data_IF_656147198540
#
_entry.id   IF_656147198540
#
_cell.length_a   1.000
_cell.length_b   1.000
_cell.length_c   1.000
_cell.angle_alpha   90.00
_cell.angle_beta   90.00
_cell.angle_gamma   90.00
#
_symmetry.space_group_name_H-M   'P 1'
#
loop_
_entity.id
_entity.type
_entity.pdbx_description
1 polymer ?
#
# COMPACT_ATOMS: atom_id res chain seq x y z
N UNK A 1 57.62 -6.10 11.50
CA UNK A 1 56.09 -5.06 11.72
C UNK A 1 55.40 -6.07 11.30
N UNK A 2 54.18 -6.65 12.20
CA UNK A 2 53.22 -7.77 11.38
C UNK A 2 52.63 -7.12 12.11
N UNK A 3 50.73 -6.41 11.27
CA UNK A 3 49.79 -6.19 11.69
C UNK A 3 48.83 -7.43 11.76
N UNK A 4 48.32 -7.73 12.66
CA UNK A 4 47.27 -8.66 13.47
C UNK A 4 45.78 -8.03 12.61
N UNK A 5 45.48 -8.24 11.42
CA UNK A 5 43.94 -8.26 11.83
C UNK A 5 43.15 -8.81 12.25
N UNK A 6 42.27 -8.47 12.99
CA UNK A 6 41.22 -9.27 14.07
C UNK A 6 40.30 -8.47 13.41
N UNK A 7 39.36 -9.83 12.80
CA UNK A 7 38.32 -10.29 12.39
C UNK A 7 37.37 -10.67 13.46
N UNK A 8 36.34 -9.40 13.73
CA UNK A 8 35.32 -9.52 14.27
C UNK A 8 34.36 -10.03 14.11
N UNK A 9 33.68 -10.89 14.46
CA UNK A 9 32.59 -12.26 13.84
C UNK A 9 31.33 -11.44 14.47
N UNK A 10 30.59 -10.73 14.09
CA UNK A 10 29.41 -9.75 14.53
C UNK A 10 28.38 -10.78 14.59
N UNK A 11 27.55 -11.44 15.08
CA UNK A 11 26.46 -12.61 15.12
C UNK A 11 25.29 -11.13 15.32
N UNK A 12 24.49 -11.20 14.32
CA UNK A 12 23.32 -10.31 14.05
C UNK A 12 22.17 -10.71 14.82
N UNK A 13 21.77 -10.43 15.67
CA UNK A 13 20.72 -10.62 16.63
C UNK A 13 19.75 -10.26 15.89
N UNK A 14 18.69 -11.70 15.64
CA UNK A 14 17.34 -11.27 15.68
C UNK A 14 16.60 -10.38 16.87
N UNK A 15 16.22 -9.47 16.45
CA UNK A 15 15.48 -8.02 17.08
C UNK A 15 14.06 -8.70 16.93
N UNK A 16 13.18 -9.51 17.85
CA UNK A 16 11.73 -9.28 18.23
C UNK A 16 11.44 -8.38 18.65
N UNK A 17 10.81 -7.20 18.87
CA UNK A 17 10.36 -6.07 19.48
C UNK A 17 8.76 -6.35 19.28
N UNK A 18 8.18 -6.73 20.39
CA UNK A 18 6.77 -6.80 20.57
C UNK A 18 6.64 -6.17 22.06
N UNK A 19 5.47 -4.91 21.68
CA UNK A 19 5.15 -3.99 22.87
C UNK A 19 3.72 -4.69 22.87
N UNK A 20 2.83 -4.89 24.46
CA UNK A 20 1.70 -4.35 24.31
C UNK A 20 1.08 -3.13 24.59
N UNK A 21 0.23 -2.71 24.12
CA UNK A 21 0.27 -1.35 24.47
C UNK A 21 -1.77 -1.31 24.76
N UNK A 22 -1.53 -1.60 25.87
CA UNK A 22 -2.89 -1.67 26.97
C UNK A 22 -3.63 -0.02 27.33
N UNK A 23 -3.32 1.19 26.16
CA UNK A 23 -3.35 2.98 27.12
C UNK A 23 -4.05 3.61 25.53
N UNK A 24 -4.58 2.96 24.75
CA UNK A 24 -5.41 3.98 23.70
C UNK A 24 -4.84 5.09 23.04
N UNK A 25 -3.71 4.86 23.13
CA UNK A 25 -2.81 5.21 22.26
C UNK A 25 -1.56 5.06 21.83
N UNK A 26 -0.34 4.84 20.75
CA UNK A 26 0.65 4.09 20.71
C UNK A 26 1.29 4.49 20.00
N UNK A 27 2.36 5.10 20.36
CA UNK A 27 2.86 5.56 18.75
C UNK A 27 4.82 4.66 19.14
N UNK A 28 5.25 4.25 18.17
CA UNK A 28 6.32 3.51 18.21
C UNK A 28 7.78 3.50 16.87
N UNK A 29 8.50 3.99 17.44
CA UNK A 29 9.63 3.84 16.40
C UNK A 29 10.60 3.02 16.26
N UNK A 30 10.71 2.04 14.91
CA UNK A 30 12.07 1.27 14.65
C UNK A 30 13.12 1.87 13.63
N UNK A 31 14.16 1.77 14.37
CA UNK A 31 15.10 1.71 13.60
C UNK A 31 16.16 1.06 13.41
N UNK A 32 16.53 0.15 11.87
CA UNK A 32 17.64 -0.57 12.05
C UNK A 32 18.02 -1.04 10.60
N UNK A 33 19.39 -1.30 10.88
CA UNK A 33 20.46 -1.78 9.55
C UNK A 33 19.93 -2.53 9.37
N UNK A 34 19.37 -3.91 10.05
CA UNK A 34 18.39 -5.53 9.78
C UNK A 34 17.77 -5.52 8.96
N UNK A 35 17.00 -6.58 8.76
CA UNK A 35 15.05 -7.04 8.77
C UNK A 35 14.77 -7.72 9.95
N UNK A 36 14.13 -6.19 10.02
CA UNK A 36 13.44 -6.27 11.76
C UNK A 36 12.13 -7.17 11.04
N UNK A 37 11.74 -7.75 11.75
CA UNK A 37 10.04 -8.57 12.01
C UNK A 37 9.61 -7.51 13.38
N UNK A 38 8.80 -6.95 13.01
CA UNK A 38 7.39 -6.50 14.28
C UNK A 38 6.01 -6.68 13.96
N UNK A 39 5.73 -6.97 14.93
CA UNK A 39 3.91 -7.28 15.32
C UNK A 39 3.76 -6.36 16.67
N UNK A 40 2.97 -5.98 16.11
CA UNK A 40 2.36 -5.12 17.14
C UNK A 40 0.07 -5.15 17.08
N UNK A 41 -0.36 -5.17 18.29
CA UNK A 41 -1.91 -5.37 18.32
C UNK A 41 -2.51 -4.41 18.88
N UNK A 42 -3.55 -3.50 18.46
CA UNK A 42 -4.08 -2.65 19.55
C UNK A 42 -5.45 -3.38 19.40
N UNK A 43 -5.99 -3.37 20.72
CA UNK A 43 -7.28 -3.86 21.34
C UNK A 43 -8.33 -2.78 21.27
N UNK A 44 -7.89 -1.78 21.21
CA UNK A 44 -8.87 -0.48 21.37
C UNK A 44 -7.86 0.73 21.02
N UNK A 45 -8.03 2.07 20.34
CA UNK A 45 -7.51 3.28 20.33
C UNK A 45 -6.31 3.45 19.03
N UNK A 46 -5.72 4.59 19.03
CA UNK A 46 -5.37 5.06 17.78
C UNK A 46 -3.73 4.47 17.74
N UNK A 47 -3.19 3.77 16.70
CA UNK A 47 -1.54 3.99 16.91
C UNK A 47 -0.55 5.13 15.53
N UNK A 48 0.30 4.93 15.99
CA UNK A 48 1.14 5.28 15.15
C UNK A 48 2.36 4.86 15.00
N UNK A 49 2.97 4.02 13.54
CA UNK A 49 4.43 3.09 13.83
C UNK A 49 5.13 3.83 13.08
N UNK A 50 6.32 4.27 13.02
CA UNK A 50 7.50 4.66 12.03
C UNK A 50 8.36 3.57 11.93
N UNK A 51 8.67 2.80 11.39
CA UNK A 51 9.83 2.18 10.08
C UNK A 51 10.55 2.64 9.28
N UNK A 52 11.66 2.54 10.09
CA UNK A 52 13.40 3.09 9.45
C UNK A 52 13.96 1.78 8.70
N UNK A 53 14.23 1.50 7.94
CA UNK A 53 15.29 0.18 7.98
C UNK A 53 15.96 0.17 6.39
N UNK A 54 17.51 -0.05 6.80
CA UNK A 54 18.85 -0.52 5.24
C UNK A 54 17.84 -1.84 5.05
N UNK A 55 17.21 -2.72 5.22
CA UNK A 55 17.39 -4.06 4.77
C UNK A 55 15.59 -4.09 4.62
N UNK A 56 15.00 -5.44 4.38
CA UNK A 56 13.41 -5.88 4.53
C UNK A 56 12.78 -5.19 5.58
N UNK A 57 12.21 -4.52 5.91
CA UNK A 57 11.48 -4.88 7.48
C UNK A 57 10.02 -6.02 6.87
N UNK A 58 9.70 -6.59 8.18
CA UNK A 58 8.31 -7.47 8.06
C UNK A 58 7.42 -7.01 9.18
N UNK A 59 5.99 -6.27 8.75
CA UNK A 59 5.20 -6.03 10.00
C UNK A 59 4.18 -6.28 9.37
N UNK A 60 3.49 -6.92 10.76
CA UNK A 60 2.07 -7.39 10.90
C UNK A 60 1.47 -7.02 12.18
N UNK A 61 0.44 -5.62 11.71
CA UNK A 61 -0.24 -5.43 12.63
C UNK A 61 -1.57 -5.65 12.95
N UNK A 62 -2.22 -5.65 13.80
CA UNK A 62 -3.83 -5.90 14.25
C UNK A 62 -4.41 -4.74 14.95
N UNK A 63 -5.13 -4.21 14.72
CA UNK A 63 -5.63 -2.93 15.42
C UNK A 63 -7.69 -3.20 15.71
N UNK A 64 -7.90 -3.03 16.49
CA UNK A 64 -9.56 -2.41 16.73
C UNK A 64 -9.92 -1.02 16.50
N UNK A 65 -8.78 0.05 16.27
CA UNK A 65 -8.92 1.14 16.22
C UNK A 65 -8.61 1.86 15.09
N UNK A 66 -7.87 3.26 14.81
CA UNK A 66 -7.05 3.56 13.26
C UNK A 66 -5.71 3.64 13.65
N UNK A 67 -4.86 3.31 12.32
CA UNK A 67 -3.62 3.55 12.89
C UNK A 67 -3.10 4.22 11.35
N UNK A 68 -1.71 5.13 12.13
CA UNK A 68 -0.41 5.43 10.77
C UNK A 68 0.46 5.14 11.06
N UNK A 69 0.68 3.77 10.12
CA UNK A 69 2.57 3.36 9.53
C UNK A 69 3.05 3.65 8.69
N UNK A 70 4.34 4.56 8.81
CA UNK A 70 5.28 5.20 7.84
C UNK A 70 6.12 3.80 7.46
N UNK A 71 6.60 3.00 6.32
CA UNK A 71 7.62 2.49 6.03
C UNK A 71 8.33 3.21 5.15
N UNK A 72 9.81 3.45 5.68
CA UNK A 72 11.04 3.88 4.91
C UNK A 72 12.40 3.03 4.67
N UNK A 73 12.61 2.45 3.30
CA UNK A 73 13.41 1.24 3.26
C UNK A 73 14.03 1.58 1.99
N UNK A 74 15.67 1.07 2.40
CA UNK A 74 16.19 0.91 1.16
C UNK A 74 16.29 -0.18 0.39
N UNK A 75 15.58 -1.14 1.29
CA UNK A 75 15.31 -2.96 0.49
C UNK A 75 13.16 -2.61 0.63
N UNK A 76 13.04 -3.97 0.35
CA UNK A 76 11.68 -4.12 -0.15
C UNK A 76 10.79 -4.45 1.41
N UNK A 77 10.01 -4.07 1.43
CA UNK A 77 9.75 -3.64 3.08
C UNK A 77 8.23 -4.57 2.40
N UNK A 78 7.90 -5.43 4.01
CA UNK A 78 6.69 -6.22 3.66
C UNK A 78 5.59 -5.49 4.79
N UNK A 79 4.30 -5.38 4.43
CA UNK A 79 3.73 -5.04 5.29
C UNK A 79 2.28 -5.67 5.46
N UNK A 80 1.68 -5.95 6.25
CA UNK A 80 0.14 -6.71 6.67
C UNK A 80 -0.49 -6.01 7.28
N UNK A 81 -1.64 -5.26 7.62
CA UNK A 81 -2.44 -4.41 8.36
C UNK A 81 -3.78 -4.93 8.35
N UNK A 82 -4.07 -5.18 9.62
CA UNK A 82 -5.47 -5.69 9.46
C UNK A 82 -6.54 -4.56 10.65
N UNK A 83 -7.91 -4.52 10.53
CA UNK A 83 -8.84 -3.38 11.26
C UNK A 83 -9.83 -4.00 11.85
N UNK A 84 -10.41 -3.85 12.80
CA UNK A 84 -11.66 -4.28 12.58
C UNK A 84 -12.96 -3.03 12.71
N UNK A 85 -12.27 -1.57 13.30
CA UNK A 85 -12.72 -0.72 13.12
C UNK A 85 -11.63 0.60 13.27
N UNK A 86 -11.74 1.42 12.31
CA UNK A 86 -10.84 2.47 12.81
C UNK A 86 -9.61 2.79 10.96
N UNK A 87 -9.31 4.02 10.90
CA UNK A 87 -8.82 4.68 9.87
C UNK A 87 -7.67 3.81 9.42
N UNK A 88 -7.13 2.96 8.72
CA UNK A 88 -5.52 3.26 8.19
C UNK A 88 -4.96 4.10 7.02
N UNK A 89 -4.20 4.40 7.42
CA UNK A 89 -2.58 4.97 6.63
C UNK A 89 -1.30 4.82 6.67
N UNK A 90 -1.03 3.86 5.51
CA UNK A 90 0.19 3.32 5.25
C UNK A 90 0.57 3.82 4.22
N UNK A 91 2.60 4.96 4.74
CA UNK A 91 3.25 5.42 3.76
C UNK A 91 4.25 4.26 3.76
N UNK A 92 4.54 3.68 1.98
CA UNK A 92 6.04 3.53 1.83
C UNK A 92 6.85 4.29 1.07
N UNK A 93 7.99 4.41 1.27
CA UNK A 93 8.93 5.10 0.86
C UNK A 93 10.51 3.55 0.80
N UNK A 94 10.04 3.67 -0.59
CA UNK A 94 11.88 2.45 -0.49
C UNK A 94 12.27 2.66 -2.14
N UNK A 95 13.29 2.27 -1.82
CA UNK A 95 14.58 2.27 -3.51
C UNK A 95 14.16 1.13 -4.56
N UNK A 96 13.27 0.05 -3.56
CA UNK A 96 12.97 -1.74 -3.70
C UNK A 96 11.23 -1.52 -3.97
N UNK A 97 11.09 -2.43 -4.08
CA UNK A 97 9.35 -3.05 -4.59
C UNK A 97 8.46 -3.13 -3.09
N UNK A 98 7.80 -2.57 -2.39
CA UNK A 98 7.25 -2.99 -1.16
C UNK A 98 6.36 -3.70 -1.74
N UNK A 99 5.64 -4.73 -0.59
CA UNK A 99 4.60 -5.53 -0.74
C UNK A 99 3.29 -5.57 0.68
N UNK A 100 2.66 -4.75 0.24
CA UNK A 100 1.37 -4.51 1.14
C UNK A 100 0.43 -5.54 1.44
N UNK A 101 -0.46 -5.47 2.12
CA UNK A 101 -1.61 -6.65 2.24
C UNK A 101 -2.13 -5.80 3.70
N UNK A 102 -3.55 -5.46 3.26
CA UNK A 102 -4.19 -4.53 4.52
C UNK A 102 -5.77 -4.59 3.92
N UNK A 103 -6.63 -5.11 5.44
CA UNK A 103 -7.93 -5.46 5.04
C UNK A 103 -8.84 -5.05 6.47
N UNK A 104 -9.64 -4.24 6.18
CA UNK A 104 -10.51 -3.37 7.12
C UNK A 104 -12.17 -3.51 7.02
N UNK A 105 -12.48 -4.26 8.01
CA UNK A 105 -14.33 -4.61 8.32
C UNK A 105 -14.87 -2.82 7.93
N UNK A 106 -14.15 -1.81 8.88
CA UNK A 106 -14.92 -0.61 8.97
C UNK A 106 -13.82 0.19 9.03
N UNK A 107 -14.03 1.36 8.54
CA UNK A 107 -13.18 2.21 8.18
C UNK A 107 -12.60 2.88 6.76
N UNK A 108 -11.68 4.07 6.90
CA UNK A 108 -10.75 4.40 5.73
C UNK A 108 -10.08 3.60 5.09
N UNK A 109 -9.37 3.06 4.01
CA UNK A 109 -7.87 2.88 4.16
C UNK A 109 -6.93 3.45 3.02
N UNK A 110 -5.90 4.29 3.26
CA UNK A 110 -5.16 5.08 2.36
C UNK A 110 -3.76 4.56 2.73
N UNK A 111 -3.14 4.69 1.35
CA UNK A 111 -2.11 3.79 1.09
C UNK A 111 -1.17 4.73 0.15
N UNK A 112 0.15 4.95 0.32
CA UNK A 112 1.00 5.57 -0.39
C UNK A 112 2.52 5.21 -0.49
N UNK A 113 2.69 4.93 -1.89
CA UNK A 113 3.87 4.45 -2.81
C UNK A 113 4.65 5.02 -3.18
N UNK A 114 5.72 5.32 -2.77
CA UNK A 114 6.70 6.02 -2.97
C UNK A 114 7.90 5.23 -3.65
N UNK A 115 8.35 4.50 -4.54
CA UNK A 115 9.03 3.41 -5.08
C UNK A 115 10.25 3.56 -5.80
N UNK A 116 11.25 3.46 -6.05
CA UNK A 116 11.88 3.15 -7.42
C UNK A 116 11.79 1.63 -8.13
N UNK A 117 10.95 0.91 -7.53
CA UNK A 117 11.04 -0.21 -7.88
C UNK A 117 9.37 -0.47 -8.23
N UNK A 118 8.84 -1.69 -8.46
CA UNK A 118 7.15 -2.06 -8.90
C UNK A 118 6.44 -2.41 -7.59
N UNK A 119 5.80 -1.51 -6.59
CA UNK A 119 4.94 -2.12 -5.33
C UNK A 119 4.09 -3.08 -5.92
N UNK A 120 3.78 -4.40 -5.00
CA UNK A 120 2.66 -5.47 -4.99
C UNK A 120 1.73 -5.39 -3.62
N UNK A 121 0.48 -4.87 -4.15
CA UNK A 121 -0.40 -5.00 -2.77
C UNK A 121 -1.72 -5.15 -3.42
N UNK A 122 -2.70 -4.99 -2.02
CA UNK A 122 -3.80 -6.15 -1.80
C UNK A 122 -4.37 -5.61 -0.99
N UNK A 123 -5.61 -5.14 -0.96
CA UNK A 123 -6.67 -4.45 -0.06
C UNK A 123 -8.27 -4.40 0.20
N UNK A 124 -8.71 -5.19 1.04
CA UNK A 124 -9.98 -5.78 1.28
C UNK A 124 -10.61 -4.63 2.36
N UNK A 125 -11.76 -3.94 1.62
CA UNK A 125 -12.56 -3.43 2.43
C UNK A 125 -14.02 -3.23 2.50
N UNK A 126 -14.22 -3.94 4.01
CA UNK A 126 -15.98 -3.90 4.08
C UNK A 126 -17.13 -2.88 4.30
N UNK A 127 -16.58 -1.99 4.52
CA UNK A 127 -17.19 -0.66 4.65
C UNK A 127 -16.55 0.61 5.21
N UNK A 128 -16.31 1.59 3.94
CA UNK A 128 -15.46 2.48 4.16
C UNK A 128 -14.49 2.80 2.88
N UNK A 129 -13.72 4.13 2.76
CA UNK A 129 -13.59 4.39 1.36
C UNK A 129 -11.80 3.78 1.66
N UNK A 130 -11.64 3.26 0.25
CA UNK A 130 -10.48 3.24 0.03
C UNK A 130 -9.45 4.45 -1.14
N UNK A 131 -8.51 4.57 -0.48
CA UNK A 131 -7.68 5.58 -1.25
C UNK A 131 -5.65 5.00 -1.66
N UNK A 132 -5.78 4.73 -2.36
CA UNK A 132 -4.38 4.83 -3.08
C UNK A 132 -3.81 5.86 -3.77
N UNK A 133 -2.14 5.71 -3.86
CA UNK A 133 -1.35 6.47 -4.07
C UNK A 133 0.19 5.78 -4.78
N UNK A 134 -0.10 5.51 -5.97
CA UNK A 134 1.07 5.02 -6.38
C UNK A 134 2.07 5.98 -7.30
N UNK A 135 3.31 6.40 -6.82
CA UNK A 135 4.26 7.01 -7.07
C UNK A 135 5.39 6.00 -7.63
N UNK A 136 5.89 5.56 -9.18
CA UNK A 136 7.13 4.60 -8.92
C UNK A 136 8.01 4.70 -10.50
N UNK A 137 9.10 4.26 -10.79
CA UNK A 137 9.48 4.25 -11.48
C UNK A 137 9.31 3.07 -12.18
N UNK A 138 8.69 2.29 -11.45
CA UNK A 138 8.32 1.12 -12.57
C UNK A 138 6.63 0.70 -12.18
N UNK A 139 6.73 -0.31 -12.77
CA UNK A 139 5.24 -0.71 -12.94
C UNK A 139 4.39 -2.01 -11.82
N UNK A 140 3.90 -0.82 -11.04
CA UNK A 140 2.67 -1.36 -9.68
C UNK A 140 1.71 -2.10 -10.20
N UNK A 141 1.36 -3.29 -9.16
CA UNK A 141 0.70 -4.28 -9.72
C UNK A 141 -0.15 -4.01 -8.25
N UNK A 142 -0.96 -4.24 -8.08
CA UNK A 142 -2.57 -3.68 -7.44
C UNK A 142 -3.72 -4.52 -7.61
N UNK A 143 -4.32 -5.23 -6.68
CA UNK A 143 -5.86 -5.94 -6.06
C UNK A 143 -6.48 -5.48 -5.13
N UNK A 144 -7.82 -4.69 -5.51
CA UNK A 144 -8.43 -3.84 -4.27
C UNK A 144 -9.87 -4.51 -4.81
N UNK A 145 -10.61 -4.56 -3.27
CA UNK A 145 -11.83 -4.79 -3.72
C UNK A 145 -12.54 -4.38 -2.10
N UNK A 146 -13.46 -3.43 -2.31
CA UNK A 146 -13.95 -2.30 -1.34
C UNK A 146 -15.80 -3.23 -1.61
N UNK A 147 -16.36 -3.77 -0.06
CA UNK A 147 -17.90 -4.11 -0.60
C UNK A 147 -19.03 -2.69 -0.16
N UNK A 148 -18.63 -1.59 0.66
CA UNK A 148 -19.35 -0.88 0.61
C UNK A 148 -18.32 1.07 1.15
N UNK A 149 -18.35 1.69 -0.23
CA UNK A 149 -17.64 2.84 0.27
C UNK A 149 -17.29 3.06 -1.39
N UNK A 150 -15.88 4.44 -1.36
CA UNK A 150 -15.49 4.64 -2.50
C UNK A 150 -14.04 4.20 -2.74
N UNK A 151 -13.57 3.85 -4.09
CA UNK A 151 -12.37 2.86 -4.28
C UNK A 151 -12.05 4.10 -5.23
N UNK A 152 -10.76 4.94 -4.40
CA UNK A 152 -10.20 5.41 -5.47
C UNK A 152 -8.65 5.40 -5.66
N UNK A 153 -7.84 5.06 -6.89
CA UNK A 153 -6.76 4.63 -6.89
C UNK A 153 -6.01 5.98 -8.16
N UNK A 154 -4.44 6.02 -7.38
CA UNK A 154 -3.96 7.19 -8.96
C UNK A 154 -2.13 6.23 -9.05
N UNK A 155 -2.09 6.13 -10.58
CA UNK A 155 -0.68 5.57 -10.57
C UNK A 155 0.26 7.26 -11.57
N UNK A 156 1.27 7.09 -11.18
CA UNK A 156 2.38 7.70 -11.81
C UNK A 156 3.21 7.08 -11.96
N UNK A 157 3.53 6.25 -13.08
CA UNK A 157 4.29 5.60 -13.35
C UNK A 157 5.59 6.11 -14.94
N UNK A 158 6.68 5.26 -14.80
CA UNK A 158 7.49 5.37 -15.94
C UNK A 158 7.33 3.86 -16.97
N UNK A 159 6.46 3.20 -16.04
CA UNK A 159 6.26 1.86 -16.82
C UNK A 159 4.37 1.41 -16.83
N UNK A 160 4.21 0.44 -17.22
CA UNK A 160 2.81 0.38 -17.13
C UNK A 160 2.32 -0.60 -15.94
N UNK A 161 1.41 0.43 -15.41
CA UNK A 161 0.56 -0.49 -13.81
C UNK A 161 -0.34 -1.42 -14.39
N UNK A 162 -0.26 -2.43 -13.50
CA UNK A 162 -1.33 -3.34 -13.26
C UNK A 162 -2.43 -3.51 -12.52
N UNK A 163 -3.62 -2.80 -12.45
CA UNK A 163 -4.62 -2.67 -11.63
C UNK A 163 -5.58 -3.24 -11.53
N UNK A 164 -6.43 -4.29 -10.82
CA UNK A 164 -7.94 -4.72 -10.55
C UNK A 164 -8.77 -4.12 -9.11
N UNK A 165 -9.47 -3.35 -9.40
CA UNK A 165 -10.54 -3.00 -8.45
C UNK A 165 -11.74 -3.23 -8.98
N UNK A 166 -12.54 -3.67 -7.64
CA UNK A 166 -13.45 -4.35 -7.35
C UNK A 166 -14.64 -3.23 -6.41
N UNK A 167 -15.87 -2.75 -6.67
CA UNK A 167 -16.86 -1.88 -5.97
C UNK A 167 -17.88 -2.53 -5.75
N UNK A 168 -18.49 -3.22 -4.76
CA UNK A 168 -19.77 -3.25 -4.20
C UNK A 168 -20.84 -2.12 -4.56
N UNK A 169 -20.38 -1.63 -3.66
CA UNK A 169 -21.51 -0.05 -3.62
C UNK A 169 -20.84 1.30 -3.15
N UNK A 170 -20.69 2.01 -4.36
CA UNK A 170 -20.10 2.96 -4.08
C UNK A 170 -19.10 3.47 -5.58
N UNK A 171 -18.38 4.39 -5.39
CA UNK A 171 -17.85 5.03 -6.92
C UNK A 171 -16.36 4.30 -6.77
N UNK A 172 -15.69 4.25 -8.02
CA UNK A 172 -14.38 3.45 -8.47
C UNK A 172 -14.45 4.70 -9.33
N UNK A 173 -12.99 5.03 -8.77
CA UNK A 173 -12.32 6.21 -9.59
C UNK A 173 -10.85 5.57 -9.73
N UNK A 174 -10.02 5.13 -11.04
CA UNK A 174 -8.79 5.07 -11.35
C UNK A 174 -8.34 6.11 -12.37
N UNK A 175 -7.02 6.57 -11.73
CA UNK A 175 -6.43 7.62 -12.83
C UNK A 175 -5.00 6.64 -13.18
N UNK A 176 -4.31 6.66 -14.39
CA UNK A 176 -3.18 6.65 -14.55
C UNK A 176 -2.97 7.22 -15.61
N UNK A 177 -1.15 7.78 -14.85
CA UNK A 177 -0.26 8.39 -15.75
C UNK A 177 0.81 7.76 -15.76
N UNK A 178 1.16 7.01 -17.44
CA UNK A 178 1.90 6.08 -17.33
C UNK A 178 2.97 6.79 -19.00
N UNK A 179 4.22 6.46 -18.98
CA UNK A 179 4.89 6.28 -20.28
C UNK A 179 4.59 4.73 -20.82
N UNK A 180 3.91 4.28 -20.17
CA UNK A 180 3.85 2.95 -21.16
C UNK A 180 2.22 2.80 -20.39
N UNK A 181 1.77 1.37 -21.93
CA UNK A 181 0.28 1.54 -21.52
C UNK A 181 0.09 0.33 -20.19
N UNK A 182 -0.93 0.98 -19.43
CA UNK A 182 -1.62 0.52 -18.40
C UNK A 182 -2.73 -0.88 -18.84
N UNK A 183 -2.21 -1.51 -17.77
CA UNK A 183 -3.55 -2.74 -18.04
C UNK A 183 -4.39 -2.31 -16.76
N UNK A 184 -5.92 -2.62 -16.69
CA UNK A 184 -6.63 -2.28 -15.80
C UNK A 184 -8.02 -2.97 -16.43
N UNK A 185 -8.33 -3.59 -15.32
CA UNK A 185 -9.88 -4.12 -15.11
C UNK A 185 -10.68 -3.85 -13.75
N UNK A 186 -11.89 -3.15 -14.14
CA UNK A 186 -12.74 -3.00 -12.75
C UNK A 186 -13.76 -3.23 -13.15
N UNK A 187 -14.49 -3.25 -12.08
CA UNK A 187 -16.02 -3.36 -11.65
C UNK A 187 -16.64 -2.64 -10.46
N UNK A 188 -17.72 -2.35 -11.36
CA UNK A 188 -18.64 -1.33 -10.23
C UNK A 188 -19.91 -1.92 -9.63
N UNK A 189 -20.48 -2.46 -8.49
CA UNK A 189 -21.72 -2.91 -8.57
C UNK A 189 -23.00 -2.08 -8.78
N UNK A 190 -22.87 -0.63 -7.69
CA UNK A 190 -23.93 0.00 -7.56
C UNK A 190 -23.20 1.19 -7.44
N UNK A 191 -23.08 2.36 -8.25
CA UNK A 191 -22.12 3.69 -7.75
C UNK A 191 -21.34 3.87 -9.26
N UNK A 192 -20.49 5.16 -9.47
CA UNK A 192 -20.05 5.72 -10.67
C UNK A 192 -18.66 4.96 -11.20
N UNK A 193 -18.49 4.72 -12.31
CA UNK A 193 -17.24 3.71 -12.87
C UNK A 193 -16.31 5.18 -13.44
N UNK A 194 -15.34 6.00 -13.09
CA UNK A 194 -14.61 6.55 -13.56
C UNK A 194 -12.98 6.12 -14.01
N UNK A 195 -12.70 6.24 -15.38
CA UNK A 195 -11.33 5.65 -14.80
C UNK A 195 -10.78 6.75 -16.41
N UNK A 196 -9.50 7.14 -15.84
CA UNK A 196 -8.60 8.53 -16.85
C UNK A 196 -7.23 7.77 -16.75
N UNK A 197 -6.88 7.71 -18.11
CA UNK A 197 -5.42 7.45 -18.69
C UNK A 197 -4.85 8.72 -19.40
N UNK A 198 -3.83 8.83 -18.40
CA UNK A 198 -2.83 9.63 -19.63
C UNK A 198 -1.34 8.63 -19.72
N UNK A 199 -1.29 8.47 -20.67
CA UNK A 199 -0.23 7.42 -21.67
C UNK A 199 0.17 7.54 -23.05
N UNK A 200 1.49 7.45 -23.16
CA UNK A 200 2.18 7.52 -24.38
C UNK A 200 1.78 6.10 -25.17
N UNK A 201 1.38 5.24 -24.74
CA UNK A 201 0.46 4.08 -25.46
C UNK A 201 -1.08 3.94 -24.70
N UNK A 202 -2.20 3.44 -25.90
CA UNK A 202 -2.84 2.92 -25.29
C UNK A 202 -2.79 1.80 -24.18
N UNK A 203 -3.79 2.04 -23.38
CA UNK A 203 -4.11 1.08 -22.36
C UNK A 203 -5.11 -0.19 -22.65
N UNK A 204 -4.92 -0.92 -22.02
CA UNK A 204 -5.89 -2.45 -21.92
C UNK A 204 -6.68 -2.47 -20.68
N UNK A 205 -7.85 -2.36 -21.31
CA UNK A 205 -8.83 -2.30 -20.05
C UNK A 205 -9.75 -2.79 -20.83
N UNK A 206 -10.60 -3.18 -19.19
CA UNK A 206 -11.56 -3.82 -18.98
C UNK A 206 -12.12 -3.72 -17.51
N UNK A 207 -13.23 -2.49 -17.86
CA UNK A 207 -14.42 -2.30 -16.93
C UNK A 207 -15.88 -2.02 -17.25
N UNK A 208 -16.79 -2.39 -16.51
CA UNK A 208 -18.05 -2.74 -15.78
C UNK A 208 -18.58 -2.21 -14.94
N UNK A 209 -19.81 -1.61 -15.37
CA UNK A 209 -20.81 -0.84 -13.97
C UNK A 209 -21.94 -1.24 -14.23
N UNK A 210 -22.67 -2.20 -13.22
CA UNK A 210 -24.10 -2.93 -13.83
C UNK A 210 -24.81 -1.61 -13.18
N UNK A 211 -24.81 -0.85 -12.04
CA UNK A 211 -26.21 0.29 -12.05
C UNK A 211 -25.36 1.36 -11.42
N UNK A 212 -25.55 2.27 -12.55
CA UNK A 212 -24.84 3.81 -12.22
C UNK A 212 -24.11 3.75 -13.70
N UNK A 213 -23.11 4.92 -13.87
CA UNK A 213 -22.99 5.59 -15.14
C UNK A 213 -20.97 5.17 -15.23
N UNK A 214 -20.40 4.62 -16.45
CA UNK A 214 -19.25 4.69 -16.61
C UNK A 214 -18.57 5.75 -17.59
N UNK A 215 -17.59 6.17 -17.01
CA UNK A 215 -16.82 7.26 -18.08
C UNK A 215 -15.23 6.65 -17.98
N UNK A 216 -14.85 7.10 -19.20
CA UNK A 216 -13.47 6.50 -19.74
C UNK A 216 -13.29 7.65 -20.61
N UNK A 217 -11.66 8.35 -20.15
CA UNK A 217 -11.18 9.45 -20.59
C UNK A 217 -9.77 8.42 -20.91
N UNK A 218 -9.71 8.72 -22.46
CA UNK A 218 -7.65 8.59 -23.02
C UNK A 218 -7.29 9.57 -23.74
N UNK A 219 -6.04 10.15 -22.99
CA UNK A 219 -5.41 10.80 -23.57
C UNK A 219 -3.80 10.59 -23.80
N UNK A 220 -3.99 10.59 -24.92
CA UNK A 220 -2.10 10.85 -25.21
C UNK A 220 -1.15 11.87 -25.62
N UNK A 221 0.09 11.47 -24.52
CA UNK A 221 1.38 12.69 -25.12
C UNK A 221 1.72 12.28 -26.66
N UNK A 222 1.87 13.42 -27.49
CA UNK A 222 2.37 13.43 -28.49
C UNK A 222 3.79 13.52 -28.65
#
# INVERSE_FOLDING_TARGET
MTAQHKIQTIHAARQTAGASLFEGDGAEMFSSGSAPECSADLTAGEGVSLFSSGSMPQAAQSWAGGETGLFSSGSAPAARSETAAGDLVEMFSSGSAPVAQSDAAAGDLVQMFSSGSAPADQSEIASGDLTEMYSSGSAPAAAHETAAGDLTEMFSSGSAPAAQAETGAGDLTEMFSSGSAPAAAAKTGAGEGTHLFFSGSAPATAARTSAGDATRLFSSGS
#
